data_IF_242802333535
#
_entry.id   IF_242802333535
#
_cell.length_a   1.000
_cell.length_b   1.000
_cell.length_c   1.000
_cell.angle_alpha   90.00
_cell.angle_beta   90.00
_cell.angle_gamma   90.00
#
_symmetry.space_group_name_H-M   'P 1'
#
loop_
_entity.id
_entity.type
_entity.pdbx_description
1 polymer ?
#
# COMPACT_ATOMS: atom_id res chain seq x y z
N UNK A 1 10.17 33.35 68.51
CA UNK A 1 11.60 32.66 67.74
C UNK A 1 11.55 31.39 66.69
N UNK A 2 10.73 30.36 66.91
CA UNK A 2 10.39 29.07 66.39
C UNK A 2 9.43 29.50 64.73
N UNK A 3 8.49 30.18 65.23
CA UNK A 3 7.77 30.74 64.24
C UNK A 3 8.55 31.59 62.93
N UNK A 4 9.42 32.39 63.68
CA UNK A 4 10.20 33.52 62.41
C UNK A 4 11.14 32.23 61.75
N UNK A 5 11.75 31.83 62.13
CA UNK A 5 12.56 30.60 61.92
C UNK A 5 11.97 29.30 60.62
N UNK A 6 10.85 28.89 61.13
CA UNK A 6 9.85 28.07 60.00
C UNK A 6 9.47 29.11 58.89
N UNK A 7 9.31 30.41 59.02
CA UNK A 7 8.94 31.27 57.99
C UNK A 7 9.98 31.37 56.80
N UNK A 8 11.62 31.66 57.95
CA UNK A 8 12.86 31.88 56.73
C UNK A 8 12.77 30.77 56.08
N UNK A 9 12.96 29.50 56.34
CA UNK A 9 13.06 28.45 56.01
C UNK A 9 12.53 28.02 54.91
N UNK A 10 10.99 28.31 55.07
CA UNK A 10 10.16 27.85 53.75
C UNK A 10 10.02 28.95 52.42
N UNK A 11 10.69 30.38 53.02
CA UNK A 11 10.78 31.32 52.35
C UNK A 11 12.38 30.90 51.30
N UNK A 12 13.60 30.29 51.80
CA UNK A 12 14.88 29.99 51.56
C UNK A 12 14.51 29.03 50.59
N UNK A 13 13.70 27.71 50.87
CA UNK A 13 12.75 26.64 50.43
C UNK A 13 12.25 27.07 48.76
N UNK A 14 11.48 28.36 49.17
CA UNK A 14 10.54 28.66 48.26
C UNK A 14 11.47 29.52 46.49
N UNK A 15 12.70 30.55 47.71
CA UNK A 15 14.09 31.07 47.18
C UNK A 15 14.81 30.10 46.24
N UNK A 16 15.01 28.65 46.43
CA UNK A 16 15.66 27.42 46.31
C UNK A 16 14.97 26.77 45.02
N UNK A 17 13.78 26.82 45.37
CA UNK A 17 12.32 25.58 44.13
C UNK A 17 12.53 27.05 42.93
N UNK A 18 12.51 28.54 43.37
CA UNK A 18 12.49 29.02 42.09
C UNK A 18 14.11 29.15 42.03
N UNK A 19 14.82 28.38 41.29
CA UNK A 19 16.46 28.53 41.00
C UNK A 19 15.80 29.06 39.32
N UNK A 20 15.91 30.17 38.84
CA UNK A 20 15.38 30.77 37.18
C UNK A 20 16.17 29.87 36.52
N UNK A 21 14.94 29.44 35.98
CA UNK A 21 15.37 28.71 34.26
C UNK A 21 16.29 29.51 34.08
N UNK A 22 17.85 29.65 33.85
CA UNK A 22 18.28 30.72 33.55
C UNK A 22 17.78 30.15 31.83
N UNK A 23 17.38 30.99 31.15
CA UNK A 23 17.18 31.25 29.86
C UNK A 23 18.20 30.79 28.77
N UNK A 24 18.57 29.95 28.02
CA UNK A 24 19.58 29.85 27.34
C UNK A 24 19.34 30.64 26.23
N UNK A 25 20.57 31.81 25.94
CA UNK A 25 20.60 32.88 25.00
C UNK A 25 20.14 32.35 23.50
N UNK A 26 20.77 30.97 23.32
CA UNK A 26 20.93 30.38 22.03
C UNK A 26 20.85 29.18 22.30
N UNK A 27 19.89 28.33 21.16
CA UNK A 27 20.00 26.44 21.19
C UNK A 27 21.15 26.56 20.28
N UNK A 28 21.96 25.36 20.70
CA UNK A 28 23.06 24.69 20.20
C UNK A 28 22.85 23.45 19.71
N UNK A 29 22.47 22.88 18.45
CA UNK A 29 22.75 22.47 17.54
C UNK A 29 24.03 21.74 16.61
N UNK A 30 24.06 20.14 17.30
CA UNK A 30 25.36 19.30 16.32
C UNK A 30 24.94 18.21 15.27
N UNK A 31 25.10 18.53 14.00
CA UNK A 31 24.72 17.84 13.02
C UNK A 31 25.78 16.79 12.83
N UNK A 32 25.91 15.72 12.47
CA UNK A 32 26.88 14.32 12.37
C UNK A 32 26.40 13.83 11.02
N UNK A 33 27.21 14.14 10.30
CA UNK A 33 27.24 13.78 8.65
C UNK A 33 27.58 12.12 9.21
N UNK A 34 26.93 11.21 8.72
CA UNK A 34 27.29 9.73 9.20
C UNK A 34 28.35 9.46 8.45
N UNK A 35 29.01 8.48 8.80
CA UNK A 35 29.92 7.60 8.22
C UNK A 35 31.28 8.83 7.87
N UNK A 36 31.86 8.74 7.13
CA UNK A 36 32.97 9.65 6.57
C UNK A 36 34.52 8.71 6.52
N UNK A 37 35.15 9.54 5.23
CA UNK A 37 36.81 9.19 5.38
C UNK A 37 36.97 7.46 4.30
N UNK A 38 38.06 7.24 4.71
CA UNK A 38 38.30 5.97 4.23
C UNK A 38 38.76 4.90 5.68
N UNK A 39 38.06 3.93 5.60
CA UNK A 39 38.51 2.04 6.29
C UNK A 39 39.07 1.30 5.62
N UNK A 40 39.25 0.21 6.10
CA UNK A 40 39.93 -1.54 5.35
C UNK A 40 39.00 -1.81 4.99
N UNK A 41 37.81 -1.93 5.96
CA UNK A 41 35.92 -2.69 5.55
C UNK A 41 35.49 -2.03 5.11
N UNK A 42 35.55 -1.23 4.37
CA UNK A 42 34.75 -0.66 3.50
C UNK A 42 33.64 0.67 5.05
N UNK A 43 33.41 0.44 6.34
CA UNK A 43 32.33 0.73 6.90
C UNK A 43 32.50 2.16 6.74
N UNK A 44 33.72 2.97 6.51
CA UNK A 44 33.58 4.28 6.72
C UNK A 44 32.87 5.11 5.66
N UNK A 45 31.90 3.69 4.49
CA UNK A 45 31.75 4.63 3.75
C UNK A 45 29.66 4.81 3.46
N UNK A 46 29.83 3.53 4.44
CA UNK A 46 28.56 3.50 4.91
C UNK A 46 27.50 2.50 3.53
N UNK A 47 26.36 2.88 3.15
CA UNK A 47 25.46 2.21 1.96
C UNK A 47 26.51 2.91 0.21
N UNK A 48 26.63 1.46 -0.19
CA UNK A 48 26.91 2.22 -1.57
C UNK A 48 26.49 1.39 -2.95
N UNK A 49 25.39 2.20 -3.47
CA UNK A 49 24.72 2.47 -4.30
C UNK A 49 25.03 2.86 -5.97
N UNK A 50 25.51 1.24 -6.74
CA UNK A 50 24.91 1.33 -8.11
C UNK A 50 26.38 1.71 -8.11
N UNK A 51 27.57 1.12 -6.95
CA UNK A 51 29.19 1.19 -7.31
C UNK A 51 29.57 2.78 -6.95
N UNK A 52 28.75 3.34 -6.95
CA UNK A 52 28.78 5.12 -7.62
C UNK A 52 29.29 6.22 -6.41
N UNK A 53 27.52 5.68 -5.65
CA UNK A 53 26.94 6.59 -4.50
C UNK A 53 27.52 6.45 -3.36
N UNK A 54 28.20 6.71 -2.57
CA UNK A 54 28.77 6.54 -1.43
C UNK A 54 27.61 7.10 -0.64
N UNK A 55 26.73 6.66 0.94
CA UNK A 55 26.12 7.46 1.64
C UNK A 55 26.82 8.13 2.31
N UNK A 56 28.05 8.18 2.55
CA UNK A 56 28.81 9.47 3.41
C UNK A 56 29.13 10.48 2.56
N UNK A 57 29.10 10.60 1.20
CA UNK A 57 29.22 11.62 0.57
C UNK A 57 27.64 12.45 0.32
N UNK A 58 26.58 11.80 0.47
CA UNK A 58 25.08 11.86 0.90
C UNK A 58 24.77 12.47 1.93
N UNK A 59 25.25 11.96 2.92
CA UNK A 59 25.17 12.78 4.04
C UNK A 59 25.80 14.07 4.78
N UNK A 60 27.05 13.97 4.01
CA UNK A 60 27.85 15.51 4.03
C UNK A 60 27.37 16.72 3.41
N UNK A 61 26.39 16.11 2.35
CA UNK A 61 25.47 17.35 1.61
C UNK A 61 24.66 17.60 2.18
N UNK A 62 23.77 16.58 2.25
CA UNK A 62 22.29 17.15 3.12
C UNK A 62 22.71 17.36 4.33
N UNK A 63 23.79 17.36 5.25
CA UNK A 63 24.06 18.14 7.00
C UNK A 63 24.49 19.60 6.04
N UNK A 64 25.35 19.52 4.99
CA UNK A 64 25.64 21.08 5.12
C UNK A 64 24.27 22.08 4.54
N UNK A 65 23.45 21.27 3.52
CA UNK A 65 22.30 22.12 3.75
C UNK A 65 21.44 22.51 4.88
N UNK A 66 21.25 21.14 6.02
CA UNK A 66 20.83 21.84 7.12
C UNK A 66 21.37 22.72 7.89
N UNK A 67 22.88 22.43 7.83
CA UNK A 67 23.64 23.54 8.75
C UNK A 67 22.63 25.28 8.11
N UNK A 68 23.09 25.16 6.56
CA UNK A 68 23.04 26.50 5.86
C UNK A 68 21.55 27.19 5.95
N UNK A 69 20.56 26.26 5.94
CA UNK A 69 19.09 26.47 5.98
C UNK A 69 18.68 26.62 8.20
N UNK A 70 19.20 25.94 9.05
CA UNK A 70 19.33 26.35 10.37
C UNK A 70 19.92 27.76 10.62
N UNK A 71 21.02 28.41 9.97
CA UNK A 71 21.57 29.59 10.69
C UNK A 71 20.86 30.51 9.74
N UNK A 72 20.04 30.23 8.87
CA UNK A 72 18.98 31.30 8.99
C UNK A 72 17.77 31.80 9.87
N UNK A 73 17.69 31.07 10.74
CA UNK A 73 16.95 30.93 12.16
C UNK A 73 17.65 31.87 13.26
N UNK A 74 17.16 33.21 13.91
CA UNK A 74 17.70 33.38 15.12
C UNK A 74 17.35 32.03 16.21
N UNK A 75 18.74 32.79 16.76
CA UNK A 75 18.89 32.27 18.52
C UNK A 75 19.42 30.67 18.49
N UNK A 76 20.07 30.49 17.06
CA UNK A 76 20.71 29.19 17.00
C UNK A 76 22.35 29.12 16.95
N UNK A 77 23.03 28.33 17.01
CA UNK A 77 24.20 27.93 17.07
C UNK A 77 24.15 26.70 16.49
N UNK A 78 24.79 26.35 15.32
CA UNK A 78 24.78 24.95 14.54
C UNK A 78 26.02 24.69 13.58
N UNK A 79 27.24 23.51 14.53
CA UNK A 79 27.54 22.74 14.19
C UNK A 79 27.54 21.96 13.52
N UNK A 80 28.74 21.08 12.72
CA UNK A 80 28.82 20.23 12.15
C UNK A 80 30.17 19.19 12.65
N UNK A 81 29.93 17.89 13.11
CA UNK A 81 31.14 16.82 13.50
C UNK A 81 32.39 16.96 12.57
N UNK A 82 31.79 16.94 11.03
CA UNK A 82 32.46 17.02 10.18
C UNK A 82 32.11 17.88 9.00
N UNK A 83 33.14 18.73 8.15
CA UNK A 83 32.54 19.48 7.07
C UNK A 83 33.54 18.88 5.76
N UNK A 84 34.11 18.04 5.62
CA UNK A 84 35.19 17.11 4.51
C UNK A 84 34.69 15.70 4.97
N UNK A 85 35.35 14.85 4.23
CA UNK A 85 35.68 13.43 4.11
C UNK A 85 36.55 12.86 4.88
N UNK A 86 36.58 12.90 6.37
CA UNK A 86 37.12 12.19 7.15
C UNK A 86 36.46 11.36 8.00
N UNK A 87 37.17 10.84 8.87
CA UNK A 87 36.74 9.41 9.80
C UNK A 87 36.71 9.92 11.05
N UNK A 88 35.19 9.70 12.21
CA UNK A 88 35.10 10.08 13.05
C UNK A 88 34.91 8.81 13.46
N UNK A 89 35.36 8.69 15.24
CA UNK A 89 34.73 7.31 15.86
C UNK A 89 33.54 8.20 16.33
N UNK A 90 32.66 7.23 17.18
CA UNK A 90 31.21 7.55 17.58
C UNK A 90 31.81 8.61 18.84
N UNK A 91 32.69 8.10 19.68
CA UNK A 91 32.99 8.98 20.76
C UNK A 91 33.65 10.37 20.30
N UNK A 92 33.96 10.27 19.42
CA UNK A 92 34.51 12.02 19.11
C UNK A 92 33.55 12.56 18.20
N UNK A 93 32.11 12.36 17.87
CA UNK A 93 31.09 12.85 17.40
C UNK A 93 30.73 13.32 18.47
N UNK A 94 30.51 12.76 19.65
CA UNK A 94 29.34 13.12 20.87
C UNK A 94 30.18 13.63 21.85
N UNK A 95 31.55 13.58 21.69
CA UNK A 95 32.45 14.61 22.90
C UNK A 95 32.80 15.89 22.01
N UNK A 96 32.48 15.79 20.58
CA UNK A 96 32.84 17.04 20.48
C UNK A 96 31.24 18.17 20.35
N UNK A 97 30.02 17.31 20.71
CA UNK A 97 28.63 17.80 20.57
C UNK A 97 28.44 18.57 21.78
N UNK A 98 29.34 17.69 23.21
CA UNK A 98 29.32 17.67 24.66
C UNK A 98 30.16 18.97 24.85
N UNK A 99 30.98 18.99 24.15
CA UNK A 99 32.35 19.90 24.50
C UNK A 99 32.19 21.46 24.02
N UNK A 100 30.93 21.71 22.98
CA UNK A 100 30.16 22.90 22.54
C UNK A 100 28.56 22.96 23.34
N UNK A 101 28.46 22.26 24.46
CA UNK A 101 26.88 22.34 24.98
C UNK A 101 25.95 22.06 24.11
N UNK A 102 25.75 21.59 23.34
CA UNK A 102 24.93 21.25 22.66
C UNK A 102 23.43 20.52 23.15
N UNK A 103 22.58 21.26 22.98
CA UNK A 103 21.33 20.88 23.19
C UNK A 103 20.76 19.53 22.19
N UNK A 104 21.06 19.16 20.99
CA UNK A 104 20.82 17.75 20.60
C UNK A 104 22.26 17.66 19.32
N UNK A 105 22.55 16.30 19.53
CA UNK A 105 23.10 15.99 17.89
C UNK A 105 22.43 14.97 17.13
N UNK A 106 22.14 15.90 15.86
CA UNK A 106 21.14 14.82 14.97
C UNK A 106 22.46 13.94 13.91
N UNK A 107 22.22 13.08 13.81
CA UNK A 107 23.38 12.41 12.86
C UNK A 107 22.50 11.82 11.65
N UNK A 108 22.74 12.27 10.27
CA UNK A 108 22.15 12.13 9.50
C UNK A 108 22.55 11.13 8.13
N UNK A 109 21.99 10.37 8.01
CA UNK A 109 22.19 9.09 7.59
C UNK A 109 21.44 8.23 6.09
N UNK A 110 21.64 7.60 5.38
CA UNK A 110 20.40 6.96 4.42
C UNK A 110 20.30 6.29 4.66
N UNK A 111 19.34 4.87 4.31
CA UNK A 111 19.24 3.24 4.67
C UNK A 111 19.58 2.50 3.50
N UNK A 112 19.74 1.42 3.70
CA UNK A 112 19.95 0.12 2.71
C UNK A 112 19.62 -0.71 3.41
N UNK A 113 19.26 -1.79 2.58
CA UNK A 113 18.55 -3.18 3.04
C UNK A 113 19.55 -4.61 2.03
N UNK A 114 20.20 -5.72 2.63
CA UNK A 114 20.34 -6.70 1.90
C UNK A 114 19.30 -7.16 0.71
N UNK A 115 17.58 -6.95 0.86
CA UNK A 115 17.21 -7.48 0.23
C UNK A 115 16.40 -6.72 -0.91
N UNK A 116 17.53 -5.15 -1.08
CA UNK A 116 16.80 -4.28 -1.79
C UNK A 116 15.26 -3.58 -1.30
N UNK A 117 14.43 -4.42 -0.65
CA UNK A 117 12.69 -4.14 -0.58
C UNK A 117 12.22 -3.44 -0.08
N UNK A 118 13.02 -2.51 1.01
CA UNK A 118 12.64 -2.05 1.91
C UNK A 118 12.94 -0.46 1.41
N UNK A 119 11.84 0.79 1.71
CA UNK A 119 11.58 2.29 1.18
C UNK A 119 11.17 2.90 2.85
N UNK A 120 11.51 4.19 2.51
CA UNK A 120 10.48 5.18 3.39
C UNK A 120 11.64 5.58 4.63
N UNK A 121 11.40 6.40 5.55
CA UNK A 121 11.90 7.22 5.98
C UNK A 121 11.70 7.13 7.43
N UNK A 122 12.78 6.78 8.85
CA UNK A 122 12.74 6.48 9.54
C UNK A 122 13.71 7.17 10.32
N UNK A 123 13.52 7.42 12.28
CA UNK A 123 14.04 8.00 12.95
C UNK A 123 14.48 7.22 14.00
N UNK A 124 15.66 7.02 14.49
CA UNK A 124 15.80 6.33 15.27
C UNK A 124 16.26 7.25 16.84
N UNK A 125 15.88 7.12 18.02
CA UNK A 125 16.23 7.79 19.37
C UNK A 125 16.27 6.68 20.69
N UNK A 126 16.97 7.31 21.85
CA UNK A 126 17.33 6.52 22.76
C UNK A 126 16.01 5.97 22.95
N UNK A 127 16.35 4.77 23.73
CA UNK A 127 14.84 4.51 24.84
C UNK A 127 14.72 4.55 26.10
N UNK A 128 15.14 5.66 26.62
CA UNK A 128 15.45 5.92 27.57
C UNK A 128 15.30 7.13 28.17
N UNK A 129 14.36 7.56 29.40
CA UNK A 129 14.16 8.75 29.87
C UNK A 129 14.25 9.48 29.25
N UNK A 130 14.87 11.10 29.55
CA UNK A 130 14.67 12.68 29.27
C UNK A 130 14.97 12.38 27.81
N UNK A 131 16.15 11.60 27.48
CA UNK A 131 16.79 11.70 25.49
C UNK A 131 15.62 10.42 25.18
N UNK A 132 15.13 9.84 25.37
CA UNK A 132 13.67 9.45 25.07
C UNK A 132 12.65 10.36 24.33
N UNK A 133 12.16 11.23 25.31
CA UNK A 133 11.46 12.49 25.28
C UNK A 133 11.88 13.36 24.55
N UNK A 134 13.00 14.10 24.46
CA UNK A 134 13.70 14.64 23.02
C UNK A 134 13.62 14.51 22.44
N UNK A 135 14.36 13.21 21.81
CA UNK A 135 14.50 12.69 20.73
C UNK A 135 13.30 12.66 20.06
N UNK A 136 11.94 11.74 20.38
CA UNK A 136 10.97 11.29 20.10
C UNK A 136 10.07 12.81 19.79
N UNK A 137 10.43 13.82 20.47
CA UNK A 137 9.58 15.12 19.81
C UNK A 137 10.12 15.57 19.08
N UNK A 138 11.67 15.95 18.89
CA UNK A 138 12.29 16.23 17.72
C UNK A 138 12.14 15.73 16.69
N UNK A 139 12.22 14.07 16.51
CA UNK A 139 11.92 13.25 15.33
C UNK A 139 10.67 13.71 14.94
N UNK A 140 9.57 14.00 15.88
CA UNK A 140 7.90 14.37 15.05
C UNK A 140 8.50 15.33 14.44
N UNK A 141 8.61 16.67 14.82
CA UNK A 141 8.70 17.74 13.88
C UNK A 141 9.73 17.79 12.74
N UNK A 142 10.48 16.02 12.67
CA UNK A 142 11.54 16.42 11.50
C UNK A 142 10.39 15.45 10.38
N UNK A 143 9.71 14.38 10.92
CA UNK A 143 8.75 13.62 10.53
C UNK A 143 8.06 14.22 9.44
N UNK A 144 7.44 15.10 10.13
CA UNK A 144 5.60 15.91 9.78
C UNK A 144 6.58 16.50 8.36
N UNK A 145 7.44 16.96 8.39
CA UNK A 145 8.47 17.51 7.34
C UNK A 145 8.28 16.94 6.41
N UNK A 146 8.80 15.27 6.79
CA UNK A 146 8.90 14.52 5.53
C UNK A 146 7.86 14.04 4.90
N UNK A 147 6.99 13.88 5.92
CA UNK A 147 5.39 13.27 5.58
C UNK A 147 4.91 14.06 4.14
N UNK A 148 4.73 15.76 5.07
CA UNK A 148 4.34 16.95 4.25
C UNK A 148 4.40 16.83 2.94
N UNK A 149 5.97 16.12 2.32
CA UNK A 149 6.91 16.71 1.63
C UNK A 149 6.64 15.23 0.40
N UNK A 150 6.08 13.96 1.08
CA UNK A 150 5.12 13.06 -0.14
C UNK A 150 6.50 11.61 0.52
N UNK A 151 7.26 11.79 1.43
CA UNK A 151 8.19 10.66 2.09
C UNK A 151 7.19 9.89 2.77
N UNK A 152 7.48 8.43 2.71
CA UNK A 152 6.73 6.98 3.46
C UNK A 152 7.71 7.30 4.64
N UNK A 153 7.00 7.46 5.93
CA UNK A 153 7.03 7.15 7.12
C UNK A 153 7.12 5.95 7.30
N UNK A 154 8.36 5.56 7.94
CA UNK A 154 8.23 3.71 8.67
C UNK A 154 8.10 4.49 10.28
N UNK A 155 8.56 5.36 10.61
CA UNK A 155 8.08 5.83 11.91
C UNK A 155 9.38 6.21 13.01
N UNK A 156 9.31 6.40 14.05
CA UNK A 156 10.21 7.06 15.15
C UNK A 156 10.22 5.52 16.01
N UNK A 157 11.57 5.29 16.29
CA UNK A 157 11.65 3.89 16.32
C UNK A 157 12.74 3.74 17.97
N UNK A 158 12.76 3.11 18.93
CA UNK A 158 13.84 2.61 19.59
C UNK A 158 14.42 1.32 19.26
N UNK A 159 15.29 1.06 19.40
CA UNK A 159 16.40 -0.43 19.26
C UNK A 159 17.30 -0.79 20.37
N UNK A 160 16.74 -1.80 20.92
CA UNK A 160 17.76 -2.01 22.08
C UNK A 160 18.61 -3.03 21.33
N UNK A 161 19.93 -3.24 22.09
CA UNK A 161 21.24 -4.35 22.25
C UNK A 161 20.92 -5.52 22.93
N UNK A 162 21.75 -6.28 22.56
CA UNK A 162 21.76 -7.24 23.71
C UNK A 162 22.41 -7.12 25.11
N UNK A 163 23.07 -6.14 25.44
CA UNK A 163 23.20 -5.54 26.32
C UNK A 163 22.07 -4.93 27.40
N UNK A 164 20.60 -5.31 27.03
CA UNK A 164 19.64 -4.13 27.54
C UNK A 164 20.06 -2.62 27.41
N UNK A 165 20.71 -1.81 26.71
CA UNK A 165 21.09 -0.67 26.80
C UNK A 165 20.57 0.06 25.04
N UNK A 166 20.95 1.16 24.86
CA UNK A 166 20.43 1.77 23.21
C UNK A 166 21.52 0.52 22.72
N UNK A 167 21.05 0.48 21.03
CA UNK A 167 21.84 -0.43 20.17
C UNK A 167 22.78 0.52 19.46
N UNK A 168 22.46 1.26 19.07
CA UNK A 168 23.32 2.37 18.11
C UNK A 168 24.48 2.95 18.99
N UNK A 169 25.70 2.87 18.90
CA UNK A 169 26.35 3.55 19.82
C UNK A 169 26.67 5.17 20.18
N UNK A 170 26.01 6.02 18.62
CA UNK A 170 26.23 7.40 18.95
C UNK A 170 24.81 7.59 19.60
N UNK A 171 23.80 6.92 19.92
CA UNK A 171 22.61 7.35 21.07
C UNK A 171 22.92 6.83 22.09
N UNK A 172 23.79 5.76 22.43
CA UNK A 172 24.11 5.08 23.46
C UNK A 172 25.33 5.99 24.30
N UNK A 173 26.16 6.65 23.36
CA UNK A 173 27.01 7.42 24.36
C UNK A 173 26.39 9.15 24.60
N UNK A 174 25.74 9.26 23.55
CA UNK A 174 24.62 10.76 23.86
C UNK A 174 24.07 10.55 25.27
N UNK A 175 23.50 9.51 25.55
CA UNK A 175 22.51 9.23 26.90
C UNK A 175 23.54 8.89 28.26
N UNK A 176 24.51 8.48 27.47
CA UNK A 176 25.58 8.81 29.14
C UNK A 176 26.32 9.86 29.46
N UNK A 177 26.58 10.75 28.47
CA UNK A 177 26.62 12.40 28.72
C UNK A 177 24.90 12.72 29.20
N UNK A 178 24.07 12.75 28.43
CA UNK A 178 23.14 13.46 29.02
C UNK A 178 22.54 14.36 27.91
N UNK A 179 22.98 14.29 26.68
CA UNK A 179 23.16 14.68 25.58
C UNK A 179 21.84 13.52 24.51
N UNK A 180 20.42 14.23 24.20
CA UNK A 180 19.65 13.74 23.41
C UNK A 180 20.28 13.75 22.10
N UNK A 181 20.29 12.00 21.42
CA UNK A 181 20.43 12.20 19.75
C UNK A 181 19.90 11.20 19.30
N UNK A 182 19.38 12.03 17.92
CA UNK A 182 18.67 10.79 17.01
C UNK A 182 19.61 10.90 15.85
N UNK A 183 19.26 9.74 15.39
CA UNK A 183 19.60 9.20 13.67
C UNK A 183 18.46 9.49 13.18
N UNK A 184 18.82 10.15 12.46
CA UNK A 184 18.19 10.08 11.14
C UNK A 184 18.22 9.39 9.76
N UNK A 185 16.84 8.49 9.26
CA UNK A 185 17.39 7.62 7.63
C UNK A 185 16.52 8.09 7.07
N UNK A 186 16.65 8.82 5.82
CA UNK A 186 16.04 9.61 4.98
C UNK A 186 15.21 8.90 3.79
N UNK A 187 16.16 7.96 4.13
CA UNK A 187 14.88 6.70 3.23
C UNK A 187 16.38 5.27 2.57
N UNK A 188 15.90 4.47 1.70
CA UNK A 188 17.10 3.17 1.34
C UNK A 188 17.32 3.79 -0.42
N UNK A 189 18.56 3.92 -0.55
CA UNK A 189 19.20 4.91 -1.77
C UNK A 189 19.28 3.58 -2.55
N UNK A 190 19.23 2.58 -2.37
CA UNK A 190 19.30 0.70 -2.59
C UNK A 190 17.75 0.31 -3.35
N UNK A 191 16.42 1.73 -2.69
CA UNK A 191 15.36 0.71 -3.79
C UNK A 191 15.24 1.65 -4.59
N UNK A 192 14.10 1.43 -5.52
CA UNK A 192 14.05 2.14 -6.98
C UNK A 192 12.92 3.28 -6.22
N UNK A 193 12.04 2.86 -5.39
CA UNK A 193 10.63 3.83 -4.50
C UNK A 193 11.64 5.00 -4.02
N UNK A 194 12.45 4.99 -3.22
CA UNK A 194 13.20 5.82 -2.60
C UNK A 194 14.26 6.53 -3.31
N UNK A 195 15.07 5.83 -4.46
CA UNK A 195 15.85 6.52 -4.83
C UNK A 195 15.20 7.47 -6.26
N UNK A 196 14.16 7.41 -6.42
CA UNK A 196 13.14 8.21 -7.44
C UNK A 196 13.62 9.64 -6.81
N UNK A 197 13.34 9.74 -5.84
CA UNK A 197 12.96 10.90 -4.73
C UNK A 197 14.36 11.74 -4.31
N UNK A 198 15.23 10.32 -3.59
CA UNK A 198 16.36 10.73 -2.87
C UNK A 198 17.94 10.30 -4.26
N UNK A 199 17.23 10.15 -4.66
CA UNK A 199 18.94 9.49 -5.97
C UNK A 199 19.65 11.15 -6.82
N UNK A 200 18.97 12.56 -6.59
CA UNK A 200 19.50 13.51 -7.00
C UNK A 200 20.39 14.40 -5.80
N UNK A 201 21.37 15.07 -6.22
CA UNK A 201 22.07 15.82 -5.27
C UNK A 201 20.97 17.25 -4.65
N UNK A 202 20.17 17.80 -5.85
CA UNK A 202 18.49 18.51 -5.01
C UNK A 202 18.45 18.34 -4.25
N UNK A 203 17.71 16.77 -4.44
CA UNK A 203 16.74 16.24 -3.28
C UNK A 203 17.44 15.91 -2.13
N UNK A 204 18.73 15.73 -2.09
CA UNK A 204 19.41 15.75 -0.44
C UNK A 204 19.56 16.83 -0.05
N UNK A 205 19.74 18.37 -1.06
CA UNK A 205 19.97 19.40 -0.08
C UNK A 205 18.10 19.50 0.30
N UNK A 206 17.44 19.19 -0.67
CA UNK A 206 16.09 19.71 -0.09
C UNK A 206 15.51 18.74 1.38
N UNK A 207 16.04 17.52 1.24
CA UNK A 207 15.33 16.84 2.99
C UNK A 207 16.53 17.46 4.30
N UNK A 208 17.78 17.94 4.31
CA UNK A 208 18.36 18.80 4.47
C UNK A 208 17.82 19.88 5.06
N UNK A 209 17.03 20.82 4.17
CA UNK A 209 16.09 22.09 4.82
C UNK A 209 15.01 21.61 5.32
N UNK A 210 14.16 20.53 5.10
CA UNK A 210 12.91 20.00 5.92
C UNK A 210 13.32 19.76 7.50
N UNK A 211 14.56 19.24 7.23
CA UNK A 211 15.37 18.35 8.58
C UNK A 211 15.78 19.95 9.38
N UNK A 212 16.24 20.81 9.01
CA UNK A 212 16.32 22.13 9.67
C UNK A 212 15.02 22.94 9.82
N UNK A 213 14.11 22.99 9.22
CA UNK A 213 12.53 23.18 9.77
C UNK A 213 11.82 22.32 10.27
N UNK A 214 11.94 21.27 10.66
CA UNK A 214 11.78 20.48 11.85
C UNK A 214 12.11 20.81 13.32
N UNK A 215 13.58 20.51 13.07
CA UNK A 215 14.63 21.38 14.28
C UNK A 215 14.20 22.79 14.64
N UNK A 216 14.01 23.78 13.99
CA UNK A 216 13.42 24.86 14.15
C UNK A 216 11.85 25.01 14.85
N UNK A 217 11.04 24.10 14.20
CA UNK A 217 9.89 23.95 14.91
C UNK A 217 10.28 23.37 16.12
N UNK A 218 10.98 22.55 16.38
CA UNK A 218 10.93 21.50 17.64
C UNK A 218 11.59 22.77 18.86
N UNK A 219 12.52 23.32 18.44
CA UNK A 219 12.74 24.64 19.40
C UNK A 219 12.10 25.98 19.02
N UNK A 220 11.15 26.26 18.61
CA UNK A 220 10.52 27.60 18.51
C UNK A 220 11.22 28.41 17.67
N UNK A 221 12.28 28.64 17.05
CA UNK A 221 12.80 28.80 15.87
C UNK A 221 12.46 29.88 15.03
N UNK A 222 12.46 31.30 14.94
CA UNK A 222 12.20 31.88 13.90
C UNK A 222 13.19 32.93 12.88
N UNK A 223 12.79 32.86 11.48
CA UNK A 223 13.50 33.86 10.88
C UNK A 223 13.36 35.15 11.24
N UNK A 224 12.47 35.65 11.69
CA UNK A 224 12.38 36.65 12.23
C UNK A 224 13.02 36.88 13.56
N UNK A 225 13.24 38.56 13.97
CA UNK A 225 13.79 38.73 14.53
C UNK A 225 13.04 38.71 15.89
N UNK A 226 13.20 37.92 17.36
CA UNK A 226 12.60 38.00 18.26
C UNK A 226 13.11 38.65 19.42
N UNK A 227 12.90 39.42 20.35
CA UNK A 227 13.22 39.63 21.13
C UNK A 227 13.73 38.64 22.63
N UNK A 228 12.83 38.13 22.19
CA UNK A 228 12.78 36.75 23.55
C UNK A 228 13.51 35.68 23.50
N UNK A 229 14.23 35.10 25.16
CA UNK A 229 15.18 34.24 25.12
C UNK A 229 14.70 32.94 24.81
N UNK A 230 15.31 31.88 24.33
CA UNK A 230 15.18 30.46 24.12
C UNK A 230 13.98 29.82 25.66
N UNK A 231 12.71 29.42 25.10
CA UNK A 231 12.55 28.61 26.25
C UNK A 231 12.94 27.00 25.76
N UNK A 232 13.09 26.55 27.57
CA UNK A 232 13.62 25.17 27.13
C UNK A 232 12.29 24.74 27.28
N UNK A 233 12.64 23.34 26.05
CA UNK A 233 11.39 22.22 26.01
C UNK A 233 11.22 21.30 26.97
N UNK A 234 10.00 21.73 27.86
CA UNK A 234 9.74 21.13 28.82
C UNK A 234 9.14 19.56 28.22
N UNK A 235 9.19 18.54 28.63
CA UNK A 235 9.25 17.18 28.56
C UNK A 235 7.77 16.77 29.48
N UNK A 236 6.56 16.76 29.23
CA UNK A 236 5.62 15.58 29.94
C UNK A 236 5.64 14.31 30.20
N UNK A 237 6.32 13.68 28.77
CA UNK A 237 5.84 12.11 28.67
C UNK A 237 7.35 11.61 28.86
N UNK A 238 7.89 11.95 29.92
CA UNK A 238 9.16 10.88 30.16
C UNK A 238 9.16 9.96 30.49
N UNK A 239 9.33 8.95 30.30
CA UNK A 239 9.10 7.42 30.32
C UNK A 239 10.09 6.70 31.63
N UNK A 240 8.87 6.58 33.03
CA UNK A 240 9.74 5.22 33.93
C UNK A 240 10.22 3.93 33.99
N UNK A 241 10.82 4.27 32.11
CA UNK A 241 12.06 3.07 32.41
C UNK A 241 11.99 2.97 30.97
N UNK A 242 12.31 1.86 30.23
CA UNK A 242 13.01 1.61 28.78
C UNK A 242 11.36 1.61 28.27
N UNK A 243 11.51 2.12 27.34
CA UNK A 243 10.62 2.10 25.50
C UNK A 243 11.15 1.08 24.81
N UNK A 244 10.27 -0.05 24.83
CA UNK A 244 10.47 -1.48 23.93
C UNK A 244 10.08 -1.33 22.83
N UNK A 245 11.65 -1.80 22.09
CA UNK A 245 11.11 -2.16 20.42
C UNK A 245 9.99 -2.67 20.20
N UNK A 246 9.41 -2.72 19.47
CA UNK A 246 8.81 -3.89 18.92
C UNK A 246 9.86 -5.06 18.27
N UNK A 247 9.23 -6.37 18.63
CA UNK A 247 10.11 -7.57 18.05
C UNK A 247 9.50 -8.82 18.00
N UNK A 248 7.76 -8.13 18.02
CA UNK A 248 7.18 -9.51 17.26
C UNK A 248 6.95 -9.39 15.97
N UNK A 249 7.04 -10.27 15.23
CA UNK A 249 5.94 -10.20 14.05
C UNK A 249 4.53 -10.25 14.24
N UNK A 250 3.63 -9.41 12.57
CA UNK A 250 2.39 -9.26 12.72
C UNK A 250 2.07 -11.01 13.23
N UNK A 251 0.66 -10.73 13.85
CA UNK A 251 -0.02 -11.56 13.89
C UNK A 251 -1.09 -12.38 13.52
N UNK A 252 -1.73 -13.14 13.23
CA UNK A 252 -3.00 -13.50 12.23
C UNK A 252 -2.79 -13.30 10.31
N UNK A 253 -2.33 -13.66 10.18
CA UNK A 253 -2.00 -13.18 7.95
C UNK A 253 -2.76 -14.51 7.82
N UNK A 254 -3.56 -14.23 6.87
CA UNK A 254 -4.55 -14.98 6.15
C UNK A 254 -4.65 -14.18 5.08
N UNK A 255 -4.64 -15.10 3.63
CA UNK A 255 -4.79 -14.74 2.46
C UNK A 255 -6.01 -15.22 1.66
N UNK A 256 -7.33 -14.33 0.84
CA UNK A 256 -7.82 -15.41 0.27
C UNK A 256 -7.75 -14.53 -0.88
N UNK A 257 -8.03 -15.95 -1.58
CA UNK A 257 -8.47 -15.71 -3.16
C UNK A 257 -9.54 -15.76 -3.74
N UNK A 258 -9.83 -14.21 -3.91
CA UNK A 258 -11.67 -14.00 -4.37
C UNK A 258 -11.89 -14.34 -5.46
N UNK A 259 -11.15 -14.02 -6.48
CA UNK A 259 -11.02 -14.45 -8.38
C UNK A 259 -10.29 -14.70 -9.05
N UNK A 260 -10.14 -15.45 -9.99
CA UNK A 260 -9.17 -15.92 -10.87
C UNK A 260 -9.79 -15.06 -12.35
N UNK A 261 -9.31 -14.34 -12.76
CA UNK A 261 -9.41 -13.79 -14.40
C UNK A 261 -8.36 -14.08 -15.72
N UNK A 262 -8.86 -15.32 -16.08
CA UNK A 262 -7.74 -16.35 -17.34
C UNK A 262 -7.67 -15.24 -18.23
N UNK A 263 -8.15 -13.94 -18.46
CA UNK A 263 -8.27 -13.16 -19.67
C UNK A 263 -7.13 -12.33 -19.52
N UNK A 264 -6.81 -12.20 -18.82
CA UNK A 264 -5.65 -11.14 -17.68
C UNK A 264 -4.47 -11.78 -17.11
N UNK A 265 -4.63 -13.01 -16.67
CA UNK A 265 -3.93 -13.82 -15.61
C UNK A 265 -3.65 -13.37 -14.41
N UNK A 266 -4.65 -12.75 -14.10
CA UNK A 266 -4.84 -12.11 -12.72
C UNK A 266 -5.62 -13.02 -11.70
N UNK A 267 -5.05 -12.82 -10.56
CA UNK A 267 -5.84 -13.37 -9.36
C UNK A 267 -6.30 -12.38 -8.44
N UNK A 268 -7.66 -12.10 -7.91
CA UNK A 268 -7.98 -11.02 -6.55
C UNK A 268 -7.86 -11.24 -5.46
N UNK A 269 -6.90 -10.72 -4.90
CA UNK A 269 -6.64 -11.15 -3.51
C UNK A 269 -7.44 -10.51 -2.24
N UNK A 270 -7.48 -11.37 -1.27
CA UNK A 270 -8.05 -10.14 -0.13
C UNK A 270 -7.20 -10.91 1.14
N UNK A 271 -5.94 -9.42 1.60
CA UNK A 271 -5.18 -10.37 2.42
C UNK A 271 -5.43 -9.77 4.00
N UNK A 272 -5.74 -10.07 5.18
CA UNK A 272 -6.39 -9.69 6.75
C UNK A 272 -4.81 -9.89 7.36
N UNK A 273 -4.56 -9.06 8.09
CA UNK A 273 -3.63 -9.00 9.01
C UNK A 273 -4.33 -8.20 10.15
N UNK A 274 -3.50 -8.58 12.01
CA UNK A 274 -2.74 -7.66 12.32
C UNK A 274 -1.66 -7.78 13.33
N UNK A 275 -1.87 -6.05 14.18
CA UNK A 275 -0.58 -5.82 14.57
C UNK A 275 -0.91 -5.54 15.75
N UNK A 276 -0.04 -5.78 17.09
CA UNK A 276 -0.65 -5.30 18.14
C UNK A 276 0.09 -4.66 19.27
N UNK A 277 1.50 -4.50 18.65
CA UNK A 277 2.67 -3.70 19.56
C UNK A 277 3.34 -2.13 18.32
N UNK A 278 3.25 -2.21 16.99
CA UNK A 278 3.48 -1.71 16.28
C UNK A 278 2.78 -0.34 15.25
N UNK A 279 2.53 -1.10 13.90
CA UNK A 279 1.54 -0.64 12.62
C UNK A 279 2.36 -1.67 11.11
N UNK A 280 1.39 -2.39 10.78
CA UNK A 280 1.52 -2.92 9.32
C UNK A 280 2.07 -1.93 8.43
N UNK A 281 2.83 -2.53 7.93
CA UNK A 281 3.43 -1.93 7.18
C UNK A 281 3.85 -2.11 5.41
N UNK A 282 4.35 -2.64 5.09
CA UNK A 282 4.06 -3.58 4.29
C UNK A 282 3.54 -4.73 3.72
N UNK A 283 2.82 -5.12 2.39
CA UNK A 283 2.84 -6.73 1.84
C UNK A 283 3.35 -6.60 0.73
N UNK A 284 3.88 -8.47 0.51
CA UNK A 284 4.20 -8.63 -0.77
C UNK A 284 3.18 -9.58 -0.92
N UNK A 285 3.34 -10.05 -2.43
CA UNK A 285 3.09 -11.52 -2.82
C UNK A 285 4.13 -12.05 -3.33
N UNK A 286 4.26 -13.41 -3.76
CA UNK A 286 5.12 -14.45 -4.02
C UNK A 286 4.28 -15.40 -4.68
N UNK A 287 4.91 -16.16 -5.69
CA UNK A 287 4.38 -17.49 -6.23
C UNK A 287 5.36 -18.26 -6.04
N UNK A 288 4.72 -19.37 -5.08
CA UNK A 288 5.47 -20.50 -4.39
C UNK A 288 5.13 -20.67 -2.70
N UNK A 289 5.61 -21.45 -2.36
CA UNK A 289 5.90 -21.52 -0.66
C UNK A 289 7.02 -20.78 -0.65
N UNK A 290 6.98 -20.03 0.85
CA UNK A 290 8.36 -19.57 1.38
C UNK A 290 8.96 -20.66 2.23
N UNK A 291 8.11 -21.38 2.72
CA UNK A 291 8.64 -22.84 3.58
C UNK A 291 9.20 -23.61 2.60
N UNK A 292 9.41 -23.51 1.26
CA UNK A 292 10.60 -24.26 0.22
C UNK A 292 11.75 -23.53 0.60
N UNK A 293 12.70 -25.00 0.40
CA UNK A 293 14.40 -24.77 0.24
C UNK A 293 14.99 -24.13 -0.62
N UNK A 294 14.28 -23.86 -1.53
CA UNK A 294 15.04 -22.88 -2.69
C UNK A 294 14.02 -21.68 -3.12
N UNK A 295 13.04 -21.73 -1.77
CA UNK A 295 12.16 -19.99 -1.73
C UNK A 295 13.33 -18.96 -1.55
N UNK A 296 13.35 -17.95 -2.60
CA UNK A 296 14.71 -16.45 -2.45
C UNK A 296 13.31 -15.28 -1.64
N UNK A 297 14.12 -14.73 -0.57
CA UNK A 297 12.99 -13.49 -0.06
C UNK A 297 12.99 -12.77 -1.24
N UNK A 298 13.86 -12.35 -2.25
CA UNK A 298 13.35 -11.85 -3.67
C UNK A 298 12.26 -11.93 -4.36
N UNK A 299 11.86 -13.27 -3.53
CA UNK A 299 10.39 -13.63 -4.45
C UNK A 299 9.03 -12.77 -3.97
N UNK A 300 9.42 -12.39 -3.20
CA UNK A 300 8.71 -11.00 -2.72
C UNK A 300 8.49 -9.33 -2.94
N UNK A 301 9.29 -9.89 -4.30
CA UNK A 301 9.48 -7.96 -4.71
C UNK A 301 8.30 -7.53 -4.75
N UNK A 302 8.88 -5.84 -4.72
CA UNK A 302 7.43 -5.08 -5.17
C UNK A 302 6.96 -5.17 -4.13
N UNK A 303 7.69 -4.86 -2.63
CA UNK A 303 6.40 -4.14 -1.77
C UNK A 303 5.31 -3.15 -1.63
N UNK A 304 4.37 -3.46 -1.62
CA UNK A 304 3.52 -3.00 -1.62
C UNK A 304 2.55 -2.03 0.14
N UNK A 305 2.47 -0.66 0.20
CA UNK A 305 2.02 0.03 0.99
C UNK A 305 1.03 -1.03 1.35
N UNK A 306 0.96 -0.94 3.09
CA UNK A 306 -0.46 -1.63 3.99
C UNK A 306 -0.92 0.12 4.03
N UNK A 307 -2.54 -0.03 3.87
CA UNK A 307 -3.37 0.98 4.25
C UNK A 307 -3.39 1.38 5.65
N UNK A 308 -3.21 2.33 6.00
CA UNK A 308 -2.72 2.92 7.31
C UNK A 308 -4.27 2.82 7.79
N UNK A 309 -4.23 1.86 9.34
CA UNK A 309 -5.41 1.73 9.68
C UNK A 309 -6.84 0.48 9.66
N UNK A 310 -6.48 0.05 8.21
CA UNK A 310 -6.95 -1.19 7.82
C UNK A 310 -7.22 -2.19 8.01
N UNK A 311 -8.26 -3.35 8.65
CA UNK A 311 -7.54 -4.66 8.95
C UNK A 311 -7.01 -5.43 8.04
N UNK A 312 -7.60 -4.79 6.04
CA UNK A 312 -7.95 -5.91 5.60
C UNK A 312 -6.87 -4.93 3.99
N UNK A 313 -6.82 -5.35 3.15
CA UNK A 313 -5.74 -4.88 1.78
C UNK A 313 -6.84 -6.06 1.14
N UNK A 314 -7.15 -4.96 -0.36
CA UNK A 314 -7.50 -6.13 -1.47
C UNK A 314 -6.14 -6.05 -2.90
N UNK A 315 -6.12 -7.01 -3.51
CA UNK A 315 -5.48 -6.10 -4.94
C UNK A 315 -5.84 -7.12 -6.14
N UNK A 316 -4.67 -7.01 -7.17
CA UNK A 316 -4.32 -7.70 -7.86
C UNK A 316 -3.43 -8.80 -8.13
N UNK A 317 -3.03 -9.50 -8.68
CA UNK A 317 -1.74 -10.17 -8.51
C UNK A 317 -1.46 -10.54 -10.16
N UNK A 318 -0.58 -10.25 -11.12
CA UNK A 318 -0.12 -10.85 -12.30
C UNK A 318 0.32 -12.44 -12.47
N UNK A 319 -0.11 -13.65 -12.76
CA UNK A 319 0.95 -14.85 -13.02
C UNK A 319 1.22 -14.89 -14.37
N UNK A 320 1.84 -16.01 -14.68
CA UNK A 320 2.17 -16.52 -15.95
C UNK A 320 0.93 -17.64 -16.06
N UNK A 321 0.55 -17.21 -17.80
CA UNK A 321 -0.17 -17.65 -18.32
C UNK A 321 -0.34 -19.89 -17.98
N UNK A 322 -1.41 -19.85 -17.39
CA UNK A 322 -1.47 -21.49 -17.42
C UNK A 322 -0.74 -21.86 -16.03
N UNK A 323 -0.46 -20.93 -14.93
CA UNK A 323 0.05 -20.99 -13.75
C UNK A 323 -0.83 -21.85 -13.18
N UNK A 324 -0.25 -23.01 -12.20
CA UNK A 324 -0.83 -23.71 -11.35
C UNK A 324 0.09 -23.68 -10.37
N UNK A 325 -0.25 -23.34 -9.36
CA UNK A 325 0.58 -24.03 -8.06
C UNK A 325 0.31 -23.07 -6.41
N UNK A 326 0.94 -22.74 -5.95
CA UNK A 326 0.43 -21.76 -4.09
C UNK A 326 1.03 -20.23 -4.63
N UNK A 327 0.53 -19.28 -4.19
CA UNK A 327 0.25 -17.75 -4.23
C UNK A 327 0.32 -17.42 -2.56
N UNK A 328 1.65 -17.36 -2.33
CA UNK A 328 1.50 -16.76 -0.87
C UNK A 328 1.60 -15.03 -0.29
N UNK A 329 1.37 -15.00 0.22
CA UNK A 329 1.39 -13.17 1.20
C UNK A 329 1.95 -13.17 2.07
N UNK A 330 3.24 -11.92 2.01
CA UNK A 330 3.96 -11.69 3.13
C UNK A 330 3.96 -10.58 3.81
N UNK A 331 3.63 -10.48 5.06
CA UNK A 331 3.08 -9.17 5.39
C UNK A 331 3.70 -8.53 6.73
N UNK A 332 4.49 -7.08 6.56
CA UNK A 332 5.51 -7.10 7.69
C UNK A 332 5.18 -5.56 8.15
N UNK A 333 5.51 -5.64 9.33
CA UNK A 333 5.30 -4.45 10.69
C UNK A 333 6.39 -3.27 10.04
N UNK A 334 6.66 -1.99 10.67
CA UNK A 334 7.07 -1.03 10.55
C UNK A 334 8.71 -1.24 10.59
N UNK A 335 9.07 -2.25 11.73
CA UNK A 335 10.12 -3.07 12.11
C UNK A 335 10.84 -3.72 11.34
N UNK A 336 10.08 -4.18 10.10
CA UNK A 336 10.22 -5.22 9.09
C UNK A 336 10.59 -6.63 9.57
N UNK A 337 9.72 -6.83 10.66
CA UNK A 337 9.39 -7.68 11.17
C UNK A 337 7.81 -8.60 10.65
N UNK A 338 7.97 -10.23 9.80
CA UNK A 338 7.23 -10.62 9.07
C UNK A 338 6.32 -12.01 9.25
N UNK A 339 5.18 -12.11 8.59
CA UNK A 339 4.34 -13.18 8.94
C UNK A 339 3.88 -13.48 7.33
N UNK A 340 4.12 -14.83 7.32
CA UNK A 340 3.98 -15.29 5.72
C UNK A 340 1.97 -15.79 6.46
N UNK A 341 1.39 -15.97 5.28
CA UNK A 341 0.08 -16.51 4.54
C UNK A 341 0.17 -17.79 4.65
N UNK A 342 -0.63 -18.89 4.99
CA UNK A 342 -0.91 -20.10 4.73
C UNK A 342 -0.79 -20.06 2.78
N UNK A 343 0.08 -21.01 2.06
CA UNK A 343 0.09 -20.63 0.68
C UNK A 343 -1.43 -21.59 0.28
N UNK A 344 -2.01 -20.57 -0.68
CA UNK A 344 -3.20 -20.74 -1.78
C UNK A 344 -3.18 -21.15 -3.31
N UNK A 345 -3.60 -22.44 -2.86
CA UNK A 345 -3.74 -22.90 -4.47
C UNK A 345 -4.40 -22.02 -5.55
N UNK A 346 -3.95 -21.90 -6.82
CA UNK A 346 -4.50 -21.43 -7.78
C UNK A 346 -4.09 -22.47 -9.11
N UNK A 347 -5.34 -22.43 -10.01
CA UNK A 347 -5.36 -23.34 -11.51
C UNK A 347 -5.71 -22.67 -12.27
N UNK A 348 -4.64 -22.18 -12.79
CA UNK A 348 -5.56 -21.06 -14.13
C UNK A 348 -5.06 -22.04 -15.76
N UNK A 349 -4.38 -22.91 -15.62
CA UNK A 349 -4.15 -24.21 -16.31
C UNK A 349 -5.85 -24.91 -16.61
N UNK A 350 -5.80 -25.48 -15.47
CA UNK A 350 -7.74 -26.29 -15.80
C UNK A 350 -8.29 -25.35 -15.55
N UNK A 351 -8.43 -23.80 -15.47
CA UNK A 351 -9.50 -23.05 -15.86
C UNK A 351 -9.52 -22.27 -17.60
N UNK A 352 -8.36 -22.68 -17.49
CA UNK A 352 -8.32 -22.49 -19.39
C UNK A 352 -8.37 -23.72 -20.25
N UNK A 353 -8.53 -24.60 -19.67
CA UNK A 353 -9.14 -26.22 -20.28
C UNK A 353 -10.35 -26.21 -20.63
N UNK A 354 -10.84 -25.49 -19.06
CA UNK A 354 -12.52 -26.12 -19.22
C UNK A 354 -13.16 -24.26 -19.93
N UNK A 355 -12.07 -23.29 -20.06
CA UNK A 355 -12.90 -22.44 -21.00
C UNK A 355 -12.66 -23.00 -22.74
N UNK A 356 -12.25 -23.84 -22.73
CA UNK A 356 -11.46 -24.11 -24.26
C UNK A 356 -12.63 -25.05 -24.58
N UNK A 357 -12.93 -26.09 -23.53
CA UNK A 357 -14.20 -26.96 -24.03
C UNK A 357 -15.30 -26.29 -24.29
N UNK A 358 -15.62 -25.55 -23.24
CA UNK A 358 -16.92 -24.40 -23.73
C UNK A 358 -16.92 -23.52 -24.65
N UNK A 359 -15.88 -23.39 -25.07
CA UNK A 359 -15.83 -22.64 -26.72
C UNK A 359 -16.38 -23.25 -27.68
N UNK A 360 -15.49 -25.01 -27.90
CA UNK A 360 -16.08 -25.89 -28.35
C UNK A 360 -17.12 -26.24 -28.61
N UNK A 361 -17.64 -26.77 -27.44
CA UNK A 361 -18.90 -26.95 -27.54
C UNK A 361 -19.78 -25.77 -27.96
N UNK A 362 -19.43 -24.40 -27.65
CA UNK A 362 -20.46 -23.24 -27.81
C UNK A 362 -20.29 -23.60 -29.23
N UNK A 363 -19.42 -23.56 -29.96
CA UNK A 363 -18.91 -23.64 -31.73
C UNK A 363 -20.05 -24.86 -32.37
N UNK A 364 -19.91 -26.36 -31.85
CA UNK A 364 -20.59 -27.23 -32.50
C UNK A 364 -22.24 -26.88 -32.38
N UNK A 365 -22.71 -26.45 -30.97
CA UNK A 365 -23.55 -26.26 -31.41
C UNK A 365 -24.74 -24.68 -32.22
N UNK A 366 -23.14 -23.52 -32.39
CA UNK A 366 -23.39 -22.73 -33.52
C UNK A 366 -23.29 -23.23 -34.84
N UNK A 367 -23.00 -24.56 -34.89
CA UNK A 367 -22.70 -25.34 -36.18
C UNK A 367 -23.80 -25.94 -36.36
N UNK A 368 -24.41 -26.38 -35.25
CA UNK A 368 -25.30 -27.20 -35.92
C UNK A 368 -26.79 -26.54 -36.13
N UNK A 369 -27.04 -25.35 -35.32
CA UNK A 369 -27.89 -24.61 -35.54
C UNK A 369 -27.51 -23.58 -37.13
N UNK A 370 -26.42 -23.79 -37.49
CA UNK A 370 -26.11 -23.27 -38.63
C UNK A 370 -26.72 -24.08 -39.86
N UNK A 371 -26.93 -25.24 -39.60
CA UNK A 371 -26.93 -26.54 -40.78
C UNK A 371 -28.46 -26.51 -40.45
N UNK A 372 -28.94 -26.55 -39.23
CA UNK A 372 -30.78 -27.02 -39.82
C UNK A 372 -31.13 -25.59 -40.15
N UNK A 373 -30.83 -23.86 -39.92
CA UNK A 373 -31.06 -22.99 -40.44
C UNK A 373 -31.22 -23.14 -42.21
N UNK A 374 -29.76 -23.96 -42.87
CA UNK A 374 -29.64 -23.96 -44.09
C UNK A 374 -30.43 -24.90 -44.90
N UNK A 375 -31.19 -26.18 -43.82
CA UNK A 375 -31.77 -26.94 -44.07
C UNK A 375 -33.25 -26.60 -43.87
N UNK A 376 -33.52 -25.54 -43.47
CA UNK A 376 -35.06 -25.05 -43.60
C UNK A 376 -34.75 -24.31 -44.17
N UNK A 377 -33.79 -23.27 -44.76
CA UNK A 377 -34.37 -22.30 -45.96
C UNK A 377 -34.00 -22.97 -47.50
N UNK A 378 -33.09 -24.61 -47.45
CA UNK A 378 -33.19 -25.33 -48.66
C UNK A 378 -34.81 -25.58 -48.63
N UNK A 379 -35.29 -25.84 -47.71
CA UNK A 379 -37.06 -26.83 -47.82
C UNK A 379 -37.45 -25.68 -48.02
N UNK A 380 -37.37 -24.68 -47.72
CA UNK A 380 -38.26 -23.44 -48.22
C UNK A 380 -38.57 -22.56 -49.54
N UNK A 381 -37.18 -23.29 -49.93
CA UNK A 381 -37.21 -22.77 -51.33
C UNK A 381 -37.83 -23.81 -52.28
N UNK A 382 -37.63 -25.41 -51.91
CA UNK A 382 -38.07 -26.26 -52.57
C UNK A 382 -39.67 -26.17 -52.66
N UNK A 383 -40.22 -25.77 -51.28
CA UNK A 383 -41.68 -24.94 -50.85
C UNK A 383 -41.92 -24.69 -52.16
N UNK A 384 -41.19 -22.91 -52.23
CA UNK A 384 -41.88 -22.11 -53.39
C UNK A 384 -41.86 -22.67 -54.33
N UNK A 385 -40.74 -23.60 -54.92
CA UNK A 385 -41.12 -24.08 -56.29
C UNK A 385 -42.06 -25.11 -56.80
N UNK A 386 -42.10 -26.06 -55.53
CA UNK A 386 -43.65 -26.52 -55.90
C UNK A 386 -45.10 -25.70 -56.20
N UNK A 387 -45.22 -24.87 -55.54
CA UNK A 387 -45.73 -23.83 -55.33
C UNK A 387 -45.77 -23.21 -56.39
N UNK A 388 -44.78 -22.05 -56.82
CA UNK A 388 -44.99 -21.86 -58.24
C UNK A 388 -44.76 -22.62 -59.35
N UNK A 389 -44.38 -24.07 -59.60
CA UNK A 389 -45.00 -25.27 -59.81
C UNK A 389 -46.87 -25.29 -60.61
N UNK A 390 -47.13 -25.17 -59.41
CA UNK A 390 -48.90 -26.19 -59.11
C UNK A 390 -49.65 -24.83 -59.72
N UNK A 391 -48.68 -23.22 -59.12
CA UNK A 391 -49.78 -21.93 -60.03
C UNK A 391 -50.25 -22.00 -61.86
N UNK A 392 -48.56 -22.46 -61.94
CA UNK A 392 -48.25 -22.30 -63.45
C UNK A 392 -49.05 -23.19 -63.95
N UNK A 393 -49.31 -24.52 -63.47
CA UNK A 393 -50.11 -25.37 -64.31
C UNK A 393 -51.95 -25.14 -64.03
N UNK A 394 -52.12 -24.55 -63.04
CA UNK A 394 -53.45 -23.82 -62.63
C UNK A 394 -54.05 -22.47 -63.79
N UNK A 395 -52.83 -21.65 -63.74
CA UNK A 395 -53.21 -20.96 -64.95
C UNK A 395 -53.52 -21.71 -66.49
N UNK A 396 -52.55 -22.96 -66.78
CA UNK A 396 -52.46 -23.81 -68.15
C UNK A 396 -54.49 -24.24 -67.90
N UNK A 397 -54.57 -24.98 -66.49
CA UNK A 397 -56.08 -25.43 -65.97
C UNK A 397 -57.16 -24.39 -66.73
N UNK A 398 -56.96 -22.84 -66.39
CA UNK A 398 -57.80 -22.16 -66.40
C UNK A 398 -58.24 -21.45 -67.30
N UNK A 399 -56.78 -21.37 -68.44
CA UNK A 399 -57.14 -20.81 -69.75
C UNK A 399 -57.86 -21.83 -70.81
N UNK A 400 -57.86 -23.01 -70.52
CA UNK A 400 -58.12 -24.32 -71.01
C UNK A 400 -59.99 -24.37 -70.77
N UNK A 401 -60.25 -23.85 -69.54
CA UNK A 401 -61.66 -23.53 -69.03
C UNK A 401 -62.43 -22.04 -69.40
N UNK A 402 -60.90 -21.03 -69.90
CA UNK A 402 -62.08 -20.26 -70.43
C UNK A 402 -61.91 -20.30 -71.90
N UNK A 403 -61.65 -21.18 -72.76
CA UNK A 403 -62.03 -21.68 -74.03
C UNK A 403 -63.27 -22.45 -74.42
N UNK A 404 -63.34 -23.18 -73.09
CA UNK A 404 -64.26 -23.91 -73.35
C UNK A 404 -66.29 -23.58 -72.38
N UNK A 405 -66.41 -22.10 -72.82
CA UNK A 405 -67.61 -21.66 -72.42
C UNK A 405 -68.41 -21.65 -71.90
N UNK A 406 -68.97 -21.40 -70.54
CA UNK A 406 -70.09 -21.95 -69.90
C UNK A 406 -70.59 -20.55 -68.87
N UNK A 407 -71.80 -19.57 -68.86
CA UNK A 407 -72.11 -19.31 -68.02
C UNK A 407 -72.69 -19.73 -66.91
N UNK A 408 -72.25 -19.54 -65.77
CA UNK A 408 -73.00 -20.21 -64.15
C UNK A 408 -71.91 -19.13 -63.33
N UNK A 409 -73.03 -18.55 -62.27
CA UNK A 409 -73.18 -17.63 -61.08
C UNK A 409 -73.06 -18.79 -60.17
N UNK A 410 -72.26 -18.84 -59.66
CA UNK A 410 -72.03 -19.46 -57.92
C UNK A 410 -71.09 -18.82 -57.46
N UNK A 411 -71.17 -18.12 -55.91
CA UNK A 411 -70.64 -17.31 -55.22
C UNK A 411 -69.37 -17.65 -54.62
N UNK A 412 -68.10 -17.86 -55.25
CA UNK A 412 -66.74 -18.43 -54.74
C UNK A 412 -66.25 -17.91 -53.71
N UNK A 413 -66.58 -18.94 -52.61
CA UNK A 413 -65.60 -18.11 -51.21
C UNK A 413 -64.37 -18.78 -51.27
N UNK A 414 -63.60 -17.71 -51.83
CA UNK A 414 -62.00 -18.05 -51.65
C UNK A 414 -61.34 -18.93 -50.38
N UNK A 415 -60.71 -19.74 -51.04
CA UNK A 415 -60.14 -21.03 -49.73
C UNK A 415 -59.20 -20.38 -49.06
N UNK A 416 -58.25 -19.46 -49.91
CA UNK A 416 -57.31 -19.12 -49.43
C UNK A 416 -57.70 -17.74 -47.89
N UNK A 417 -58.77 -16.92 -48.57
CA UNK A 417 -59.51 -16.35 -47.04
C UNK A 417 -59.33 -17.41 -46.11
N UNK A 418 -60.26 -18.14 -46.01
CA UNK A 418 -60.29 -19.52 -44.88
C UNK A 418 -59.92 -20.02 -44.58
N UNK A 419 -58.40 -20.40 -44.94
CA UNK A 419 -56.94 -20.44 -44.19
C UNK A 419 -56.35 -19.03 -43.82
N UNK A 420 -56.23 -17.98 -44.28
CA UNK A 420 -55.99 -17.02 -43.65
C UNK A 420 -56.46 -16.52 -42.33
N UNK A 421 -57.47 -16.44 -41.81
CA UNK A 421 -58.54 -16.54 -40.78
C UNK A 421 -58.21 -17.82 -40.31
N UNK A 422 -57.60 -19.00 -40.27
CA UNK A 422 -57.14 -19.85 -39.93
C UNK A 422 -56.13 -19.67 -39.11
N UNK A 423 -55.18 -18.79 -40.10
CA UNK A 423 -53.69 -18.95 -39.58
C UNK A 423 -53.57 -17.48 -38.54
N UNK A 424 -54.45 -16.70 -38.70
CA UNK A 424 -54.11 -16.02 -37.82
C UNK A 424 -55.00 -16.09 -36.55
N UNK A 425 -56.04 -17.06 -36.21
CA UNK A 425 -56.18 -17.94 -35.36
C UNK A 425 -55.53 -18.62 -34.71
N UNK A 426 -54.65 -19.09 -35.28
CA UNK A 426 -53.30 -20.17 -34.92
C UNK A 426 -52.23 -19.02 -33.96
N UNK A 427 -52.22 -17.92 -34.61
CA UNK A 427 -50.55 -16.76 -34.61
C UNK A 427 -51.17 -16.25 -33.21
N UNK A 428 -52.58 -16.38 -32.60
CA UNK A 428 -53.26 -15.26 -31.62
C UNK A 428 -53.15 -16.26 -30.70
N UNK A 429 -53.42 -17.54 -30.71
CA UNK A 429 -53.50 -18.41 -29.78
C UNK A 429 -51.68 -18.66 -29.25
N UNK A 430 -50.96 -18.76 -29.79
CA UNK A 430 -49.61 -19.31 -29.86
C UNK A 430 -49.06 -17.43 -28.64
N UNK A 431 -49.23 -16.56 -29.87
CA UNK A 431 -48.72 -15.10 -28.48
C UNK A 431 -49.60 -15.60 -27.43
N UNK A 432 -51.09 -15.98 -27.13
CA UNK A 432 -51.25 -16.06 -25.82
C UNK A 432 -50.35 -17.05 -25.41
N UNK A 433 -50.20 -18.48 -25.39
CA UNK A 433 -49.68 -19.30 -24.86
C UNK A 433 -48.33 -19.14 -24.67
N UNK A 434 -47.54 -17.90 -25.29
CA UNK A 434 -46.13 -17.56 -24.92
C UNK A 434 -46.36 -16.52 -23.97
N UNK A 435 -47.65 -15.96 -23.44
CA UNK A 435 -48.18 -14.62 -23.11
C UNK A 435 -48.04 -15.31 -21.51
N UNK A 436 -48.50 -16.70 -21.17
CA UNK A 436 -49.33 -17.50 -20.49
C UNK A 436 -47.70 -18.20 -19.50
N UNK A 437 -46.89 -18.47 -20.56
CA UNK A 437 -45.66 -19.28 -20.11
C UNK A 437 -44.89 -17.91 -19.75
N UNK A 438 -44.79 -17.02 -20.02
CA UNK A 438 -43.70 -15.71 -19.74
C UNK A 438 -44.58 -15.45 -17.90
N UNK A 439 -46.13 -15.05 -18.09
CA UNK A 439 -46.58 -14.96 -16.60
C UNK A 439 -45.75 -16.28 -15.73
N UNK A 440 -45.80 -17.41 -16.02
CA UNK A 440 -45.31 -18.37 -14.95
C UNK A 440 -43.59 -18.11 -14.37
N UNK A 441 -43.05 -17.85 -15.51
CA UNK A 441 -41.52 -17.69 -15.74
C UNK A 441 -41.62 -16.66 -14.48
N UNK A 442 -42.35 -15.00 -14.58
CA UNK A 442 -42.19 -14.48 -14.35
C UNK A 442 -42.51 -14.74 -12.60
N UNK A 443 -43.77 -15.56 -12.34
CA UNK A 443 -44.13 -16.00 -11.46
C UNK A 443 -43.42 -16.54 -10.15
N UNK A 444 -42.70 -17.53 -11.02
CA UNK A 444 -41.73 -19.07 -10.71
C UNK A 444 -40.29 -18.03 -9.95
N UNK A 445 -39.92 -17.19 -10.40
CA UNK A 445 -38.75 -16.18 -10.30
C UNK A 445 -38.52 -15.35 -9.22
N UNK A 446 -40.40 -14.92 -9.18
CA UNK A 446 -40.44 -14.26 -8.01
C UNK A 446 -40.75 -14.71 -6.24
N UNK A 447 -41.08 -16.29 -6.83
CA UNK A 447 -40.85 -17.04 -5.56
C UNK A 447 -39.88 -17.18 -5.06
N UNK A 448 -39.16 -18.00 -6.12
CA UNK A 448 -37.72 -18.10 -5.95
C UNK A 448 -36.54 -16.98 -4.96
N UNK A 449 -36.84 -16.03 -5.96
CA UNK A 449 -36.16 -15.13 -4.89
C UNK A 449 -36.60 -14.57 -3.65
N UNK A 450 -37.99 -15.01 -3.16
CA UNK A 450 -38.64 -14.98 -1.67
C UNK A 450 -37.97 -16.10 -1.18
N UNK A 451 -37.89 -16.92 -1.25
CA UNK A 451 -37.12 -18.16 -0.83
C UNK A 451 -35.67 -17.91 -0.45
N UNK A 452 -35.05 -17.35 -1.50
CA UNK A 452 -33.41 -16.93 -1.19
C UNK A 452 -33.51 -15.80 -0.19
N UNK A 453 -34.64 -14.63 -0.28
CA UNK A 453 -34.66 -13.49 1.00
C UNK A 453 -35.07 -14.21 2.27
N UNK A 454 -35.40 -15.26 2.62
CA UNK A 454 -36.17 -15.81 3.93
C UNK A 454 -35.19 -16.64 4.14
N UNK A 455 -34.35 -17.13 3.27
CA UNK A 455 -33.33 -18.66 3.71
C UNK A 455 -32.17 -17.75 4.34
N UNK A 456 -32.01 -16.18 3.97
CA UNK A 456 -30.43 -15.07 3.91
C UNK A 456 -31.06 -14.19 5.15
N UNK A 457 -32.39 -14.25 5.48
CA UNK A 457 -33.00 -13.81 6.98
C UNK A 457 -33.10 -14.42 8.10
N UNK A 458 -32.72 -15.62 8.32
CA UNK A 458 -32.81 -16.07 9.26
C UNK A 458 -31.45 -16.43 10.17
N UNK A 459 -30.38 -15.97 9.75
CA UNK A 459 -28.59 -16.49 10.05
C UNK A 459 -28.39 -14.83 10.56
N UNK A 460 -29.34 -14.35 11.38
CA UNK A 460 -28.79 -13.07 12.43
C UNK A 460 -29.65 -13.17 13.34
N UNK A 461 -29.97 -13.84 13.95
CA UNK A 461 -30.29 -14.24 15.58
C UNK A 461 -30.28 -15.50 15.93
N UNK A 462 -28.84 -15.86 16.52
CA UNK A 462 -28.22 -16.65 17.49
C UNK A 462 -26.96 -16.27 17.82
#
# INVERSE_FOLDING_TARGET
>A
MKKLIRLSLILIIYILAASPIMAKEKVVVVIDPGHGGYSEDESAYGAIYMDELCEKDVNLRTSLAMKEELERYNNVEVYLTRESDIVLSLDERVDFANSVDADVLVSCHYNASESHLFYGSEIFTSAFGSCYAAGNALARCIMEQWVDNGMVSKGIKTRIGKTGEDYYGIIRHGREVGLPVIIIEHGYLDNHIDYERLGMPDDWERMGRLDATGIAEYFGLSKEYVWDDVVPVVYSDVPDGRVEPDTTPPGSVSMNIIDCNIETSEVTYEITAREYESRLMYYGISLGDPADEDADPSDFADLILWEEGSPKVTGTYSVPTGYRGPITARVYNNYELYTDSTPQEVDFASLLEERAELLEQAAEEARIKAEERKKAAEKREEEKRIEAAQKKEREKVGDFFFFMGGNGKEEYVDPVARKKALYIEIIALVILLVAFISIIIIRHRREIIRYIKNVQGNDLDD
#
